data_IF_614243946312
#
_entry.id   IF_614243946312
#
_cell.length_a   1.000
_cell.length_b   1.000
_cell.length_c   1.000
_cell.angle_alpha   90.00
_cell.angle_beta   90.00
_cell.angle_gamma   90.00
#
_symmetry.space_group_name_H-M   'P 1'
#
loop_
_entity.id
_entity.type
_entity.pdbx_description
1 polymer ?
#
# COMPACT_ATOMS: atom_id res chain seq x y z
N UNK A 1 -11.78 -15.39 14.01
CA UNK A 1 -10.86 -14.37 14.25
C UNK A 1 -10.49 -13.39 12.67
N UNK A 2 -10.50 -12.56 12.87
CA UNK A 2 -9.88 -11.75 12.24
C UNK A 2 -8.57 -11.13 12.38
N UNK A 3 -7.33 -11.18 11.64
CA UNK A 3 -6.29 -10.75 11.83
C UNK A 3 -5.79 -9.84 10.54
N UNK A 4 -5.87 -8.62 10.75
CA UNK A 4 -5.29 -7.31 9.56
C UNK A 4 -4.17 -7.16 9.61
N UNK A 5 -3.60 -7.57 9.05
CA UNK A 5 -1.74 -7.13 8.89
C UNK A 5 -1.32 -5.84 7.79
N UNK A 6 -0.57 -5.42 8.14
CA UNK A 6 0.16 -4.69 7.15
C UNK A 6 1.68 -3.84 7.07
N UNK A 7 2.29 -4.48 6.09
CA UNK A 7 3.36 -4.19 5.91
C UNK A 7 3.53 -2.63 6.17
N UNK A 8 4.44 -1.96 7.39
CA UNK A 8 5.19 -0.20 7.19
C UNK A 8 6.31 -0.03 6.78
N UNK A 9 7.36 -1.00 5.80
CA UNK A 9 8.52 -0.73 5.45
C UNK A 9 8.54 0.30 4.38
N UNK A 10 9.85 0.11 4.47
CA UNK A 10 9.83 1.86 3.14
C UNK A 10 9.28 1.83 2.02
N UNK A 11 9.40 0.26 1.33
CA UNK A 11 8.70 0.49 0.20
C UNK A 11 7.21 0.08 0.35
N UNK A 12 6.97 -0.15 1.38
CA UNK A 12 5.02 -0.19 1.30
C UNK A 12 4.48 1.18 1.43
N UNK A 13 5.37 2.03 1.86
CA UNK A 13 4.85 3.53 2.20
C UNK A 13 5.50 4.53 0.69
N UNK A 14 6.00 3.66 -0.16
CA UNK A 14 5.95 4.57 -1.60
C UNK A 14 6.04 3.76 -2.65
N UNK A 15 5.58 2.65 -2.49
CA UNK A 15 5.18 1.60 -3.83
C UNK A 15 3.71 1.61 -4.49
N UNK A 16 2.66 2.42 -3.49
CA UNK A 16 1.35 2.91 -4.06
C UNK A 16 1.32 4.40 -4.66
N UNK A 17 0.55 4.81 -5.29
CA UNK A 17 0.42 5.97 -6.22
C UNK A 17 -0.14 6.93 -5.14
N UNK A 18 -1.05 6.67 -4.26
CA UNK A 18 -1.49 6.85 -3.02
C UNK A 18 -1.41 6.16 -2.01
N UNK A 19 -0.81 6.47 -0.91
CA UNK A 19 -0.40 6.13 0.13
C UNK A 19 -1.80 5.04 0.90
N UNK A 20 -1.57 3.54 1.32
CA UNK A 20 -2.54 3.38 2.56
C UNK A 20 -2.60 3.97 3.93
N UNK A 21 -3.44 4.61 4.18
CA UNK A 21 -3.52 5.67 5.17
C UNK A 21 -3.59 4.50 6.73
N UNK A 22 -2.97 5.27 7.72
CA UNK A 22 -3.10 4.67 9.16
C UNK A 22 -3.77 6.26 9.78
N UNK A 23 -4.53 5.42 10.49
CA UNK A 23 -5.30 6.68 11.53
C UNK A 23 -5.28 6.33 12.94
N UNK A 24 -5.25 6.51 14.15
CA UNK A 24 -5.61 6.03 15.43
C UNK A 24 -4.92 4.62 15.50
N UNK A 25 -4.47 4.05 14.56
CA UNK A 25 -3.75 2.08 14.96
C UNK A 25 -4.63 1.53 13.84
N UNK A 26 -5.99 2.14 12.81
CA UNK A 26 -6.62 1.56 12.19
C UNK A 26 -5.86 1.83 10.29
N UNK A 27 -6.08 0.75 9.86
CA UNK A 27 -5.79 0.90 8.11
C UNK A 27 -7.22 1.50 8.08
N UNK A 28 -7.80 2.72 7.35
CA UNK A 28 -8.54 3.26 6.60
C UNK A 28 -8.58 2.60 5.54
N UNK A 29 -9.69 2.18 4.82
CA UNK A 29 -10.00 1.34 3.97
C UNK A 29 -10.38 2.18 2.63
N UNK A 30 -9.93 1.96 1.39
CA UNK A 30 -10.00 2.69 0.43
C UNK A 30 -11.13 2.76 -0.32
N UNK A 31 -11.51 4.14 -0.82
CA UNK A 31 -12.74 4.09 -1.50
C UNK A 31 -12.69 3.54 -2.77
N UNK A 32 -11.66 2.97 -3.32
CA UNK A 32 -11.44 3.10 -5.15
C UNK A 32 -12.18 1.79 -5.09
N UNK A 33 -12.23 1.88 -6.75
CA UNK A 33 -12.81 -0.03 -6.98
C UNK A 33 -11.83 -0.64 -6.63
N UNK A 34 -12.26 -2.11 -6.01
CA UNK A 34 -11.60 -3.33 -6.45
C UNK A 34 -10.87 -3.22 -5.18
N UNK A 35 -9.48 -3.36 -4.99
CA UNK A 35 -8.60 -2.94 -4.15
C UNK A 35 -8.53 -1.83 -3.43
N UNK A 36 -8.81 -0.35 -4.15
CA UNK A 36 -8.94 0.83 -4.07
C UNK A 36 -7.45 1.33 -4.21
N UNK A 37 -6.28 0.71 -4.60
CA UNK A 37 -5.37 1.31 -4.77
C UNK A 37 -4.53 0.79 -6.52
N UNK A 38 -3.28 1.33 -6.32
CA UNK A 38 -2.88 1.50 -8.15
C UNK A 38 -1.25 1.54 -7.34
N UNK A 39 -0.09 0.99 -8.16
CA UNK A 39 1.01 0.47 -8.27
C UNK A 39 1.27 2.05 -8.80
N UNK A 40 2.77 2.27 -7.80
CA UNK A 40 3.65 3.40 -8.41
C UNK A 40 4.51 2.52 -10.04
N UNK A 41 4.43 2.62 -11.32
CA UNK A 41 5.34 2.06 -11.71
C UNK A 41 6.36 2.51 -11.95
N UNK A 42 7.21 3.83 -11.58
CA UNK A 42 8.59 4.22 -11.80
C UNK A 42 9.42 3.12 -10.46
N UNK A 43 8.55 3.61 -9.15
CA UNK A 43 8.72 2.30 -8.06
C UNK A 43 8.95 1.05 -8.37
N UNK A 44 8.17 0.81 -8.67
CA UNK A 44 8.56 -1.05 -9.45
C UNK A 44 9.41 -1.46 -10.41
N UNK A 45 9.55 -0.46 -11.24
CA UNK A 45 10.88 -0.42 -12.13
C UNK A 45 12.28 -0.78 -11.34
N UNK A 46 12.16 0.68 -10.79
CA UNK A 46 13.66 0.75 -9.94
C UNK A 46 13.74 -0.73 -8.76
N UNK A 47 12.41 -1.73 -8.82
CA UNK A 47 13.12 -2.70 -7.42
C UNK A 47 12.93 -4.13 -8.06
N UNK A 48 12.56 -4.09 -9.50
CA UNK A 48 13.05 -5.40 -10.86
C UNK A 48 14.11 -6.36 -10.39
N UNK A 49 13.96 -7.55 -9.99
CA UNK A 49 14.64 -8.60 -9.49
C UNK A 49 14.60 -9.37 -10.58
N UNK A 50 16.35 -10.11 -11.67
CA UNK A 50 16.33 -10.86 -12.47
C UNK A 50 16.61 -12.28 -11.87
#
# INVERSE_FOLDING_TARGET
FLIQEANQGPLHKTIFKEPLVFENGYIIPPTGPGLGVEFDEDVLKAHLIE
#
